data_IF_692276027463
#
_entry.id   IF_692276027463
#
_cell.length_a   1.000
_cell.length_b   1.000
_cell.length_c   1.000
_cell.angle_alpha   90.00
_cell.angle_beta   90.00
_cell.angle_gamma   90.00
#
_symmetry.space_group_name_H-M   'P 1'
#
loop_
_entity.id
_entity.type
_entity.pdbx_description
1 polymer ?
#
# COMPACT_ATOMS: atom_id res chain seq x y z
N UNK A 1 10.88 -11.09 3.37
CA UNK A 1 9.77 -10.47 3.04
C UNK A 1 9.08 -9.35 3.74
N UNK A 2 8.39 -7.86 3.91
CA UNK A 2 8.27 -7.27 4.72
C UNK A 2 7.04 -7.30 5.25
N UNK A 3 5.77 -8.10 4.76
CA UNK A 3 4.95 -8.66 5.35
C UNK A 3 4.28 -10.08 5.19
N UNK A 4 5.12 -10.98 6.19
CA UNK A 4 5.07 -12.44 6.40
C UNK A 4 3.28 -12.83 6.43
N UNK A 5 2.88 -12.27 7.63
CA UNK A 5 1.51 -12.34 8.32
C UNK A 5 0.32 -11.98 6.95
N UNK A 6 0.36 -10.62 6.25
CA UNK A 6 -0.56 -10.58 5.16
C UNK A 6 -0.08 -11.36 4.01
N UNK A 7 1.15 -11.93 3.35
CA UNK A 7 1.42 -13.13 2.23
C UNK A 7 0.44 -14.01 2.84
N UNK A 8 0.64 -15.01 3.93
CA UNK A 8 0.55 -15.84 4.17
C UNK A 8 -1.25 -15.88 4.06
N UNK A 9 -1.95 -15.31 4.81
CA UNK A 9 -3.21 -14.82 4.68
C UNK A 9 -4.02 -14.46 3.37
N UNK A 10 -3.29 -14.27 2.66
CA UNK A 10 -3.66 -13.95 0.99
C UNK A 10 -3.33 -15.58 0.37
N UNK A 11 -2.31 -16.03 0.50
CA UNK A 11 -2.42 -17.37 -0.11
C UNK A 11 -3.15 -18.33 0.77
N UNK A 12 -3.55 -18.44 1.99
CA UNK A 12 -4.15 -19.11 2.85
C UNK A 12 -6.08 -18.69 1.91
N UNK A 13 -6.08 -17.23 1.66
CA UNK A 13 -7.83 -17.38 0.63
C UNK A 13 -7.58 -17.21 -0.62
N UNK A 14 -6.74 -17.37 -1.03
CA UNK A 14 -6.38 -17.46 -2.35
C UNK A 14 -6.56 -16.06 -3.31
N UNK A 15 -5.67 -14.87 -2.30
CA UNK A 15 -6.19 -13.76 -2.72
C UNK A 15 -5.40 -13.22 -3.62
N UNK A 16 -5.52 -13.44 -5.18
CA UNK A 16 -4.54 -12.11 -5.79
C UNK A 16 -4.54 -10.68 -5.41
N UNK A 17 -3.37 -9.91 -4.96
CA UNK A 17 -3.15 -8.84 -4.39
C UNK A 17 -2.67 -8.24 -5.97
N UNK A 18 -2.22 -8.97 -6.62
CA UNK A 18 -1.39 -8.09 -8.15
C UNK A 18 -2.32 -7.46 -8.87
N UNK A 19 -3.63 -8.01 -9.03
CA UNK A 19 -4.64 -7.07 -9.72
C UNK A 19 -5.07 -5.53 -8.95
N UNK A 20 -4.56 -5.31 -7.90
CA UNK A 20 -5.14 -4.13 -7.32
C UNK A 20 -3.94 -3.39 -7.54
N UNK A 21 -2.61 -4.11 -6.98
CA UNK A 21 -1.50 -3.32 -7.09
C UNK A 21 -1.11 -2.50 -8.34
N UNK A 22 -1.21 -3.65 -9.02
CA UNK A 22 -1.14 -3.29 -10.94
C UNK A 22 -1.89 -2.35 -11.68
N UNK A 23 -3.08 -2.07 -10.87
CA UNK A 23 -3.61 -0.42 -11.19
C UNK A 23 -3.12 0.38 -10.25
N UNK A 24 -2.60 0.52 -9.43
CA UNK A 24 -2.23 1.25 -8.63
C UNK A 24 -0.80 1.82 -8.90
N UNK A 25 0.23 1.19 -9.39
CA UNK A 25 1.51 1.69 -10.28
C UNK A 25 1.26 1.70 -11.40
N UNK A 26 0.21 1.37 -12.29
CA UNK A 26 -0.27 2.10 -13.45
C UNK A 26 -0.33 3.25 -13.61
N UNK A 27 -1.28 4.34 -12.27
CA UNK A 27 -2.22 5.33 -12.41
C UNK A 27 -1.33 6.04 -11.60
N UNK A 28 -0.37 5.27 -10.29
CA UNK A 28 0.55 6.06 -9.60
C UNK A 28 -0.24 6.79 -8.56
N UNK A 29 -1.03 5.73 -8.07
CA UNK A 29 -2.07 6.27 -6.90
C UNK A 29 -3.55 7.18 -7.51
N UNK A 30 -3.12 7.82 -8.11
CA UNK A 30 -4.15 8.87 -8.81
C UNK A 30 -5.44 8.95 -8.16
N UNK A 31 -6.22 7.63 -8.46
CA UNK A 31 -7.66 7.47 -8.56
C UNK A 31 -7.85 6.43 -6.82
N UNK A 32 -6.67 6.26 -6.25
CA UNK A 32 -6.96 5.54 -5.47
C UNK A 32 -6.75 5.79 -4.09
N UNK A 33 -6.28 7.14 -3.63
CA UNK A 33 -6.07 7.55 -2.79
C UNK A 33 -6.63 9.30 -2.34
N UNK A 34 -6.83 9.95 -1.65
CA UNK A 34 -7.48 11.17 -1.32
C UNK A 34 -6.13 12.09 -2.31
N UNK A 35 -6.67 13.25 -2.49
CA UNK A 35 -5.29 14.20 -3.38
C UNK A 35 -4.75 14.44 -2.37
N UNK A 36 -4.72 15.12 -1.27
CA UNK A 36 -3.47 15.65 -0.29
C UNK A 36 -2.46 14.66 0.06
N UNK A 37 -2.92 12.93 -0.06
CA UNK A 37 -2.07 11.93 -0.01
C UNK A 37 -1.19 12.24 -1.15
N UNK A 38 -2.41 12.05 -2.12
CA UNK A 38 -1.36 11.76 -3.54
C UNK A 38 -0.18 12.72 -3.74
N UNK A 39 -0.25 14.03 -3.41
CA UNK A 39 0.21 15.20 -4.14
C UNK A 39 1.95 14.93 -2.95
N UNK A 40 1.43 14.66 -1.71
CA UNK A 40 2.83 14.19 -0.80
C UNK A 40 3.47 12.92 -1.42
N UNK A 41 2.60 11.88 -1.69
CA UNK A 41 3.70 10.92 -2.33
C UNK A 41 4.02 11.07 -3.84
N UNK A 42 3.40 11.91 -4.05
CA UNK A 42 4.14 12.64 -5.93
C UNK A 42 5.20 13.56 -5.51
N UNK A 43 5.41 14.52 -4.70
CA UNK A 43 6.65 14.81 -4.72
C UNK A 43 7.48 13.52 -4.11
N UNK A 44 7.44 13.07 -3.05
CA UNK A 44 8.43 12.39 -2.70
C UNK A 44 8.78 10.96 -4.10
N UNK A 45 7.64 10.68 -5.16
CA UNK A 45 8.05 10.10 -6.38
C UNK A 45 8.68 10.82 -7.23
N UNK A 46 9.05 12.61 -7.50
CA UNK A 46 9.55 12.83 -8.28
C UNK A 46 10.96 13.40 -7.58
N UNK A 47 11.20 13.18 -6.03
CA UNK A 47 12.29 12.96 -5.99
C UNK A 47 13.27 12.07 -5.20
N UNK A 48 12.62 10.76 -5.18
CA UNK A 48 13.61 9.46 -5.08
C UNK A 48 13.28 8.73 -6.25
N UNK A 49 12.08 8.89 -6.88
CA UNK A 49 12.15 7.86 -8.09
C UNK A 49 10.99 7.02 -8.31
N UNK A 50 11.09 5.76 -8.87
CA UNK A 50 9.79 5.09 -8.99
C UNK A 50 9.73 4.10 -7.57
N UNK A 51 11.10 3.93 -7.05
CA UNK A 51 11.28 3.01 -5.58
C UNK A 51 10.17 3.83 -4.57
N UNK A 52 9.66 4.70 -4.65
CA UNK A 52 8.72 5.45 -3.58
C UNK A 52 7.31 4.90 -3.91
N UNK A 53 6.72 4.72 -5.09
CA UNK A 53 5.57 4.02 -5.49
C UNK A 53 5.42 2.51 -4.77
N UNK A 54 6.38 1.51 -4.50
CA UNK A 54 6.56 0.53 -3.97
C UNK A 54 6.37 0.73 -2.63
N UNK A 55 7.14 1.31 -1.80
CA UNK A 55 7.00 2.04 -0.71
C UNK A 55 6.00 1.86 -0.06
N UNK A 56 5.19 3.11 -0.52
CA UNK A 56 3.76 2.99 -0.12
C UNK A 56 3.02 2.25 -0.76
N UNK A 57 2.94 1.83 -1.42
CA UNK A 57 2.24 0.36 -1.46
C UNK A 57 2.09 -0.69 -0.56
N UNK A 58 3.19 -1.09 0.04
CA UNK A 58 3.95 -1.69 1.28
C UNK A 58 3.36 -0.93 2.58
N UNK A 59 3.15 0.61 2.74
CA UNK A 59 2.81 1.19 3.50
C UNK A 59 0.92 1.31 3.83
N UNK A 60 0.66 0.96 2.71
CA UNK A 60 -0.95 0.86 2.49
C UNK A 60 -1.12 -0.29 3.49
N UNK A 61 -0.47 -1.68 3.01
CA UNK A 61 -0.98 -2.82 3.33
C UNK A 61 -0.10 -3.24 4.63
N UNK A 62 0.33 -2.22 4.98
CA UNK A 62 0.89 -1.95 7.10
C UNK A 62 -0.20 -1.43 7.68
N UNK A 63 -0.75 -0.31 6.88
CA UNK A 63 -1.73 0.53 7.84
C UNK A 63 -3.09 -0.33 8.16
N UNK A 64 -3.13 -0.83 7.38
CA UNK A 64 -5.25 -2.00 6.96
C UNK A 64 -4.35 -2.89 7.60
N UNK A 65 -3.20 -3.91 7.47
CA UNK A 65 -3.09 -5.09 7.94
C UNK A 65 -4.24 -5.97 9.12
N UNK A 66 -3.95 -5.57 9.97
CA UNK A 66 -5.30 -5.62 11.27
C UNK A 66 -6.59 -5.98 10.92
N UNK A 67 -6.68 -4.82 10.10
CA UNK A 67 -7.98 -4.97 9.12
C UNK A 67 -8.84 -6.16 7.99
N UNK A 68 -7.18 -6.18 7.54
CA UNK A 68 -7.43 -7.40 6.30
C UNK A 68 -7.35 -8.81 7.35
N UNK A 69 -6.34 -8.87 8.42
CA UNK A 69 -6.33 -10.31 8.34
C UNK A 69 -7.54 -11.03 9.51
N UNK A 70 -8.69 -9.78 9.76
CA UNK A 70 -9.98 -10.11 10.05
C UNK A 70 -10.94 -10.56 9.57
N UNK A 71 -10.50 -10.69 7.95
CA UNK A 71 -11.38 -10.72 6.81
C UNK A 71 -10.94 -12.06 6.39
N UNK A 72 -11.97 -13.11 6.53
CA UNK A 72 -12.17 -14.34 6.43
C UNK A 72 -12.36 -14.81 4.91
N UNK A 73 -12.94 -14.16 4.07
CA UNK A 73 -13.55 -14.57 2.92
C UNK A 73 -12.92 -13.97 1.90
N UNK A 74 -12.42 -14.57 1.12
CA UNK A 74 -11.64 -13.65 -0.80
C UNK A 74 -12.33 -12.40 -1.20
N UNK A 75 -13.54 -13.00 -1.47
CA UNK A 75 -14.61 -11.88 -2.19
C UNK A 75 -14.22 -10.61 -1.17
N UNK A 76 -14.91 -10.59 0.24
CA UNK A 76 -14.78 -9.62 0.64
C UNK A 76 -13.22 -9.02 1.28
N UNK A 77 -12.31 -9.79 0.99
CA UNK A 77 -10.91 -9.11 1.41
C UNK A 77 -10.54 -8.18 -0.06
N UNK A 78 -11.04 -8.81 -1.26
CA UNK A 78 -11.23 -8.38 -2.52
C UNK A 78 -11.41 -7.14 -2.83
N UNK A 79 -13.03 -6.89 -2.12
CA UNK A 79 -13.57 -5.73 -2.00
C UNK A 79 -13.27 -4.24 -1.26
N UNK A 80 -12.55 -4.82 0.57
CA UNK A 80 -12.06 -4.18 1.07
C UNK A 80 -10.35 -3.74 0.42
N UNK A 81 -9.76 -4.37 -0.11
CA UNK A 81 -8.91 -3.99 -0.57
C UNK A 81 -8.65 -2.89 -2.02
N UNK A 82 -10.02 -3.37 -2.68
CA UNK A 82 -10.33 -2.03 -3.55
C UNK A 82 -11.18 -0.48 -2.91
N UNK A 83 -11.36 -0.69 -2.14
CA UNK A 83 -12.14 0.90 -1.57
C UNK A 83 -11.33 1.19 -0.12
N UNK A 84 -10.40 0.64 0.79
CA UNK A 84 -9.84 0.81 2.08
C UNK A 84 -8.91 1.99 1.54
N UNK A 85 -8.04 1.92 0.40
CA UNK A 85 -7.12 3.30 -0.26
C UNK A 85 -7.75 4.61 -0.13
N UNK A 86 -9.18 4.32 -0.42
CA UNK A 86 -9.50 5.55 0.48
C UNK A 86 -9.87 6.19 1.35
N UNK A 87 -10.05 5.30 2.54
CA UNK A 87 -10.37 5.47 3.84
C UNK A 87 -8.71 5.61 4.47
N UNK A 88 -8.13 5.96 3.68
CA UNK A 88 -6.70 6.56 4.22
C UNK A 88 -6.63 7.96 3.99
N UNK A 89 -6.75 8.82 5.35
CA UNK A 89 -7.13 10.25 5.44
C UNK A 89 -5.44 10.47 5.96
N UNK A 90 -4.79 9.59 6.79
CA UNK A 90 -3.69 10.67 7.43
C UNK A 90 -2.43 9.73 6.70
N UNK A 91 -2.06 11.18 5.79
CA UNK A 91 -0.58 11.13 5.60
C UNK A 91 0.88 11.09 6.14
N UNK A 92 0.73 11.69 7.06
CA UNK A 92 1.53 11.76 8.32
C UNK A 92 1.67 10.07 8.32
N UNK A 93 1.05 9.13 9.44
CA UNK A 93 1.00 8.17 9.64
C UNK A 93 1.16 7.61 7.99
N UNK A 94 1.02 7.49 6.98
CA UNK A 94 1.37 6.63 5.89
C UNK A 94 2.62 6.55 5.42
N UNK A 95 2.97 8.28 5.51
CA UNK A 95 4.85 8.93 5.54
C UNK A 95 5.25 8.36 6.42
N UNK A 96 5.04 8.19 7.44
CA UNK A 96 5.72 7.23 8.79
C UNK A 96 6.13 6.39 8.53
N UNK A 97 5.30 5.59 8.17
CA UNK A 97 5.09 3.82 7.98
C UNK A 97 6.20 3.47 6.89
N UNK A 98 5.89 4.53 5.48
CA UNK A 98 6.68 4.13 4.30
C UNK A 98 8.13 4.55 4.24
N UNK A 99 8.54 5.73 4.67
CA UNK A 99 9.59 5.99 5.07
C UNK A 99 10.80 5.80 6.83
N UNK A 100 9.91 5.63 7.80
CA UNK A 100 10.44 4.43 9.15
C UNK A 100 10.72 3.37 9.26
N UNK A 101 9.64 2.95 9.12
CA UNK A 101 9.37 1.44 9.99
C UNK A 101 9.22 0.47 8.20
N UNK A 102 9.87 0.97 6.96
CA UNK A 102 9.60 0.27 5.45
C UNK A 102 11.37 0.26 5.37
N UNK A 103 12.49 1.11 5.65
CA UNK A 103 13.48 1.18 5.24
C UNK A 103 14.58 -0.05 5.92
N UNK A 104 15.41 -0.03 5.44
CA UNK A 104 16.67 0.98 4.29
C UNK A 104 16.56 0.30 3.41
N UNK A 105 15.02 0.77 2.17
CA UNK A 105 15.78 0.38 0.73
C UNK A 105 16.85 1.59 0.17
N UNK A 106 17.66 0.95 -0.30
CA UNK A 106 19.14 1.25 -0.68
C UNK A 106 18.89 2.51 -1.60
N UNK A 107 19.12 3.46 -0.41
CA UNK A 107 19.44 5.00 -1.55
C UNK A 107 20.53 4.96 -2.72
N UNK A 108 19.63 5.24 -3.60
CA UNK A 108 21.13 5.12 -5.10
C UNK A 108 22.46 5.63 -4.24
N UNK A 109 22.97 4.26 -4.84
CA UNK A 109 24.80 5.02 -4.90
C UNK A 109 24.59 5.78 -6.40
#
# INVERSE_FOLDING_TARGET
EKLPRLHAHFEQHRVDSSLITFNWFLVVFVDSVVSDLLFKMWDSFLYEGPKVIFRFALALFKYKEEEILKLQDSTSIFKYLRSFTRTVLDARKLMGIAFRDLNPFPLRQ
#
